data_IF_771996243994
#
_entry.id   IF_771996243994
#
_cell.length_a   1.000
_cell.length_b   1.000
_cell.length_c   1.000
_cell.angle_alpha   90.00
_cell.angle_beta   90.00
_cell.angle_gamma   90.00
#
_symmetry.space_group_name_H-M   'P 1'
#
loop_
_entity.id
_entity.type
_entity.pdbx_description
1 polymer ?
#
# COMPACT_ATOMS: atom_id res chain seq x y z
N UNK A 1 -4.91 8.48 -12.92
CA UNK A 1 -4.66 7.04 -13.22
C UNK A 1 -5.65 6.71 -12.50
N UNK A 2 -6.82 5.36 -13.12
CA UNK A 2 -8.26 5.26 -12.52
C UNK A 2 -7.39 4.10 -11.80
N UNK A 3 -6.65 3.35 -11.36
CA UNK A 3 -6.45 1.90 -10.97
C UNK A 3 -6.50 2.29 -9.70
N UNK A 4 -5.49 2.90 -8.92
CA UNK A 4 -5.73 3.14 -7.44
C UNK A 4 -7.48 2.99 -6.99
N UNK A 5 -8.43 4.28 -7.63
CA UNK A 5 -9.44 4.07 -7.10
C UNK A 5 -10.69 2.90 -7.08
N UNK A 6 -10.58 2.24 -8.44
CA UNK A 6 -10.83 1.07 -8.97
C UNK A 6 -10.31 -0.38 -8.01
N UNK A 7 -9.50 -0.17 -7.38
CA UNK A 7 -9.04 -1.51 -6.48
C UNK A 7 -9.68 -1.04 -5.29
N UNK A 8 -9.69 0.26 -4.96
CA UNK A 8 -10.23 0.37 -3.44
C UNK A 8 -11.74 0.01 -3.68
N UNK A 9 -12.26 0.35 -4.75
CA UNK A 9 -13.71 0.03 -4.60
C UNK A 9 -13.54 -1.65 -4.52
N UNK A 10 -13.13 -2.18 -5.37
CA UNK A 10 -13.13 -3.55 -5.16
C UNK A 10 -12.72 -4.43 -3.66
N UNK A 11 -11.94 -3.83 -2.92
CA UNK A 11 -11.20 -3.73 -1.97
C UNK A 11 -12.64 -4.06 -0.83
N UNK A 12 -13.31 -2.54 -1.06
CA UNK A 12 -14.28 -2.12 -0.28
C UNK A 12 -16.11 -2.80 -0.52
N UNK A 13 -16.00 -4.09 -0.74
CA UNK A 13 -17.06 -4.93 -1.23
C UNK A 13 -17.25 -5.52 -0.20
N UNK A 14 -18.49 -6.09 0.40
CA UNK A 14 -18.46 -6.73 1.51
C UNK A 14 -18.23 -8.32 2.05
N UNK A 15 -17.69 -8.44 0.76
CA UNK A 15 -16.73 -9.99 0.58
C UNK A 15 -15.01 -9.92 1.51
N UNK A 16 -14.60 -8.37 0.98
CA UNK A 16 -13.18 -8.42 1.56
C UNK A 16 -13.04 -7.57 2.74
N UNK A 17 -13.89 -6.40 2.81
CA UNK A 17 -13.91 -5.28 3.63
C UNK A 17 -13.37 -5.16 5.14
N UNK A 18 -13.82 -7.02 5.79
CA UNK A 18 -13.54 -6.81 7.13
C UNK A 18 -12.27 -7.68 7.27
N UNK A 19 -11.79 -7.66 5.74
CA UNK A 19 -10.65 -8.98 5.75
C UNK A 19 -9.59 -7.78 5.77
N UNK A 20 -9.63 -6.88 6.00
CA UNK A 20 -8.41 -5.95 5.17
C UNK A 20 -8.15 -5.25 6.41
N UNK A 21 -7.06 -4.83 6.85
CA UNK A 21 -6.25 -4.24 8.25
C UNK A 21 -5.67 -3.31 8.16
N UNK A 22 -4.97 -3.14 6.42
CA UNK A 22 -4.34 -1.61 6.09
C UNK A 22 -4.05 -1.44 4.67
N UNK A 23 -4.36 -0.31 4.18
CA UNK A 23 -3.66 -0.53 3.23
C UNK A 23 -2.30 1.04 3.20
N UNK A 24 -1.21 0.80 1.86
CA UNK A 24 -0.26 1.49 2.19
C UNK A 24 0.06 2.37 0.77
N UNK A 25 0.18 3.36 0.97
CA UNK A 25 0.45 3.56 -0.04
C UNK A 25 2.19 4.40 0.10
N UNK A 26 2.58 3.84 -1.30
CA UNK A 26 4.25 4.00 -0.52
C UNK A 26 4.52 4.46 -1.98
N UNK A 27 5.51 5.80 -1.70
CA UNK A 27 6.30 6.43 -2.91
C UNK A 27 7.97 6.25 -2.08
N UNK A 28 8.45 5.99 -3.74
CA UNK A 28 10.15 5.26 -3.84
C UNK A 28 10.25 6.42 -4.76
N UNK A 29 11.63 6.86 -4.58
CA UNK A 29 12.63 7.52 -5.42
C UNK A 29 13.89 6.90 -5.88
N UNK A 30 14.20 7.31 -7.10
CA UNK A 30 15.64 6.63 -7.37
C UNK A 30 16.89 7.00 -6.93
N UNK A 31 18.06 7.02 -6.69
CA UNK A 31 19.06 7.22 -5.73
C UNK A 31 19.35 8.91 -6.06
N UNK A 32 19.42 9.17 -7.72
CA UNK A 32 19.52 10.81 -7.63
C UNK A 32 18.57 11.82 -6.86
N UNK A 33 19.78 12.33 -6.53
CA UNK A 33 19.72 13.70 -5.39
C UNK A 33 20.05 13.22 -3.95
N UNK A 34 19.73 14.03 -2.71
CA UNK A 34 20.06 13.93 -1.20
C UNK A 34 19.16 12.70 -0.82
N UNK A 35 19.53 11.72 0.63
CA UNK A 35 18.33 11.35 0.81
C UNK A 35 17.06 12.15 1.28
N UNK A 36 17.38 13.08 2.43
CA UNK A 36 16.32 14.24 2.96
C UNK A 36 15.42 14.52 1.84
N UNK A 37 16.00 14.90 0.97
CA UNK A 37 15.35 15.50 -0.20
C UNK A 37 14.23 14.60 -1.01
N UNK A 38 14.89 13.24 -1.21
CA UNK A 38 13.98 12.84 -1.50
C UNK A 38 12.65 11.77 -0.68
N UNK A 39 13.04 12.05 0.80
CA UNK A 39 12.19 11.64 1.85
C UNK A 39 11.32 12.64 1.42
N UNK A 40 11.50 14.19 1.63
CA UNK A 40 10.40 14.78 1.40
C UNK A 40 9.74 14.79 -0.04
N UNK A 41 10.36 14.06 -0.98
CA UNK A 41 9.83 14.20 -2.46
C UNK A 41 8.51 13.09 -2.43
N UNK A 42 8.96 12.04 -1.58
CA UNK A 42 8.43 10.60 -1.45
C UNK A 42 7.32 10.92 -0.95
N UNK A 43 7.29 11.40 0.29
CA UNK A 43 6.07 11.96 0.92
C UNK A 43 5.11 12.73 0.50
N UNK A 44 5.47 13.78 -0.34
CA UNK A 44 4.50 14.69 -0.69
C UNK A 44 4.17 14.20 -1.82
N UNK A 45 4.70 13.56 -2.97
CA UNK A 45 4.30 12.55 -3.76
C UNK A 45 2.69 11.34 -3.53
N UNK A 46 3.11 10.82 -2.40
CA UNK A 46 2.00 9.95 -1.90
C UNK A 46 0.87 10.92 -1.36
N UNK A 47 1.13 12.05 -0.50
CA UNK A 47 -0.13 12.70 0.15
C UNK A 47 -0.60 13.05 -1.39
N UNK A 48 -0.34 13.70 -2.13
CA UNK A 48 -0.97 14.10 -3.26
C UNK A 48 -1.96 13.22 -4.12
N UNK A 49 -1.46 11.68 -3.98
CA UNK A 49 -1.66 10.63 -4.73
C UNK A 49 -3.15 10.13 -3.95
N UNK A 50 -2.58 10.06 -2.67
CA UNK A 50 -4.10 10.20 -1.80
C UNK A 50 -4.93 10.72 -1.67
N UNK A 51 -4.52 12.23 -1.51
CA UNK A 51 -5.56 13.52 -1.93
C UNK A 51 -6.42 12.88 -3.50
N UNK A 52 -6.06 12.98 -4.02
CA UNK A 52 -6.65 12.58 -5.57
C UNK A 52 -7.03 11.59 -5.65
N UNK A 53 -6.77 10.58 -4.66
CA UNK A 53 -8.01 9.16 -4.78
C UNK A 53 -9.03 9.83 -3.98
N UNK A 54 -8.67 10.12 -2.94
CA UNK A 54 -10.13 10.65 -1.82
C UNK A 54 -10.94 11.55 -2.98
N UNK A 55 -10.15 12.39 -3.29
CA UNK A 55 -11.24 13.35 -4.54
C UNK A 55 -12.12 12.48 -5.30
N UNK A 56 -11.84 11.54 -5.74
CA UNK A 56 -12.34 10.57 -6.59
C UNK A 56 -13.52 9.98 -6.13
N UNK A 57 -13.67 9.55 -4.65
CA UNK A 57 -14.55 8.39 -4.06
C UNK A 57 -16.12 9.25 -3.41
N UNK A 58 -16.59 8.04 -2.96
CA UNK A 58 -17.75 8.54 -2.38
C UNK A 58 -17.32 9.06 -0.97
N UNK A 59 -18.13 10.01 -0.22
CA UNK A 59 -18.16 9.67 1.41
C UNK A 59 -18.23 8.35 2.27
N UNK A 60 -18.84 7.77 1.88
CA UNK A 60 -18.95 6.67 2.60
C UNK A 60 -17.59 5.95 2.23
N UNK A 61 -17.28 5.71 1.09
CA UNK A 61 -15.91 5.09 1.07
C UNK A 61 -15.03 5.79 1.52
N UNK A 62 -14.80 6.81 1.65
CA UNK A 62 -13.30 8.04 1.89
C UNK A 62 -13.34 7.85 3.70
N UNK A 63 -14.67 7.77 4.14
CA UNK A 63 -14.41 7.42 5.54
C UNK A 63 -14.12 6.09 5.63
N UNK A 64 -14.41 4.55 5.46
CA UNK A 64 -14.27 3.87 5.66
C UNK A 64 -12.56 3.38 5.13
N UNK A 65 -12.27 4.55 4.31
CA UNK A 65 -11.01 4.33 3.75
C UNK A 65 -9.63 4.66 4.89
N UNK A 66 -10.27 6.08 5.46
CA UNK A 66 -9.21 6.82 6.32
C UNK A 66 -8.98 6.26 7.68
N UNK A 67 -9.78 4.79 7.73
CA UNK A 67 -9.43 4.42 8.89
C UNK A 67 -8.11 2.77 8.52
N UNK A 68 -7.98 3.30 7.51
CA UNK A 68 -6.87 1.49 6.89
C UNK A 68 -5.81 2.33 6.01
N UNK A 69 -5.71 3.74 5.52
CA UNK A 69 -5.20 4.24 4.48
C UNK A 69 -4.01 5.11 4.68
N UNK A 70 -2.62 4.97 4.72
CA UNK A 70 -1.23 5.44 5.24
C UNK A 70 -0.66 5.84 3.91
N UNK A 71 -0.04 6.82 3.52
CA UNK A 71 0.85 7.83 2.89
C UNK A 71 1.97 7.57 3.58
N UNK A 72 2.76 6.92 2.67
CA UNK A 72 4.31 6.68 3.33
C UNK A 72 5.68 7.14 2.31
N UNK A 73 6.45 7.76 2.48
CA UNK A 73 7.82 8.25 1.72
C UNK A 73 8.85 7.37 2.16
N UNK A 74 9.35 6.68 1.19
CA UNK A 74 10.50 6.00 1.58
C UNK A 74 11.67 6.34 1.27
N UNK A 75 11.97 7.35 0.28
CA UNK A 75 12.72 7.97 -0.27
C UNK A 75 13.59 6.83 -1.27
N UNK A 76 14.89 6.82 -1.05
CA UNK A 76 15.82 5.94 -2.33
C UNK A 76 16.21 4.27 -1.64
N UNK A 77 15.24 4.11 -0.14
CA UNK A 77 15.55 3.24 0.49
C UNK A 77 15.20 1.68 -0.07
N UNK A 78 14.68 1.57 -1.03
CA UNK A 78 14.32 0.67 -1.52
C UNK A 78 14.38 0.52 -3.62
N UNK A 79 15.27 0.60 -3.95
CA UNK A 79 15.88 0.67 -5.41
C UNK A 79 15.43 -0.67 -5.84
N UNK A 80 15.01 -0.64 -7.26
CA UNK A 80 15.14 -1.71 -7.61
C UNK A 80 16.66 -1.51 -8.66
N UNK A 81 16.82 -3.04 -8.95
CA UNK A 81 18.07 -3.34 -9.49
C UNK A 81 17.92 -3.99 -10.68
N UNK A 82 18.70 -3.92 -11.97
CA UNK A 82 18.67 -4.25 -13.34
C UNK A 82 19.30 -5.92 -13.03
N UNK A 83 18.78 -7.30 -13.70
CA UNK A 83 19.72 -8.34 -13.60
C UNK A 83 21.38 -8.18 -13.58
N UNK A 84 21.93 -7.02 -14.20
CA UNK A 84 23.52 -6.74 -14.02
C UNK A 84 23.53 -6.47 -12.90
N UNK A 85 22.84 -5.99 -11.56
CA UNK A 85 23.15 -4.93 -10.39
C UNK A 85 22.94 -3.84 -10.51
N UNK A 86 23.01 -3.40 -11.69
CA UNK A 86 22.74 -1.88 -11.13
C UNK A 86 21.45 -1.33 -10.98
N UNK A 87 21.55 -0.27 -10.55
CA UNK A 87 19.98 0.27 -10.43
C UNK A 87 19.54 0.51 -11.55
N UNK A 88 17.85 0.22 -11.47
CA UNK A 88 17.00 0.97 -12.78
C UNK A 88 16.13 1.93 -11.83
N UNK A 89 17.34 3.50 -12.06
CA UNK A 89 16.31 4.69 -12.29
C UNK A 89 15.12 4.67 -12.36
N UNK A 90 14.71 4.35 -13.25
CA UNK A 90 13.08 4.71 -13.85
C UNK A 90 12.47 3.52 -12.71
N UNK A 91 12.23 2.29 -13.15
CA UNK A 91 11.37 1.38 -12.06
C UNK A 91 11.39 2.07 -10.84
N UNK A 92 12.69 2.60 -9.89
CA UNK A 92 12.86 2.98 -8.96
C UNK A 92 12.07 3.99 -8.58
N UNK A 93 11.71 4.76 -9.20
CA UNK A 93 10.91 5.83 -9.18
C UNK A 93 9.46 5.37 -9.33
N UNK A 94 9.02 5.36 -8.47
CA UNK A 94 7.60 4.97 -8.69
C UNK A 94 6.32 5.08 -6.99
N UNK A 95 5.21 4.41 -7.55
CA UNK A 95 4.77 4.87 -6.22
C UNK A 95 3.94 3.38 -5.89
N UNK A 96 4.07 2.56 -5.08
CA UNK A 96 3.33 0.93 -4.38
C UNK A 96 2.10 1.09 -3.52
N UNK A 97 1.15 0.62 -4.04
CA UNK A 97 -0.17 0.02 -3.07
C UNK A 97 0.07 -1.46 -2.19
N UNK A 98 0.63 -1.24 -1.18
CA UNK A 98 0.12 -2.65 -0.48
C UNK A 98 -0.99 -2.23 0.18
N UNK A 99 -1.91 -3.93 0.39
CA UNK A 99 -2.77 -4.35 1.15
C UNK A 99 -2.53 -5.14 1.95
N UNK A 100 -2.26 -5.04 3.45
CA UNK A 100 -2.24 -6.04 4.55
C UNK A 100 -3.92 -6.53 4.55
N UNK A 101 -3.47 -7.58 4.89
CA UNK A 101 -5.21 -8.90 5.16
C UNK A 101 -5.08 -9.56 6.22
N UNK A 102 -6.13 -9.64 6.96
CA UNK A 102 -6.02 -10.62 8.40
C UNK A 102 -5.74 -12.21 7.36
N UNK A 103 -5.61 -12.35 6.49
CA UNK A 103 -5.39 -14.05 6.17
C UNK A 103 -4.42 -14.89 7.11
N UNK A 104 -3.52 -14.63 7.11
CA UNK A 104 -2.44 -15.52 8.14
C UNK A 104 -3.77 -15.48 9.05
N UNK A 105 -3.87 -14.36 10.09
CA UNK A 105 -4.62 -14.61 11.38
C UNK A 105 -5.55 -15.36 11.10
N UNK A 106 -6.74 -15.76 10.23
CA UNK A 106 -7.66 -16.66 10.04
C UNK A 106 -7.09 -17.77 9.59
N UNK A 107 -6.37 -18.51 9.16
CA UNK A 107 -5.51 -19.64 8.55
C UNK A 107 -5.09 -19.80 10.15
N UNK A 108 -4.12 -19.30 10.61
CA UNK A 108 -3.78 -19.51 12.39
C UNK A 108 -5.45 -20.03 13.28
N UNK A 109 -5.73 -19.43 12.92
CA UNK A 109 -7.36 -19.43 14.20
C UNK A 109 -7.81 -20.49 13.60
N UNK A 110 -8.05 -21.27 12.26
CA UNK A 110 -8.51 -22.66 11.44
C UNK A 110 -7.66 -23.40 12.35
N UNK A 111 -6.27 -23.28 12.08
CA UNK A 111 -5.55 -24.18 12.47
C UNK A 111 -5.48 -24.62 13.82
N UNK A 112 -5.62 -23.88 14.83
CA UNK A 112 -5.80 -23.64 16.13
C UNK A 112 -7.05 -24.54 16.71
N UNK A 113 -8.48 -24.10 15.79
CA UNK A 113 -9.35 -25.52 16.17
C UNK A 113 -9.14 -26.07 15.62
N UNK A 114 -8.90 -26.62 14.42
CA UNK A 114 -8.59 -28.01 13.88
C UNK A 114 -7.47 -28.61 15.52
N UNK A 115 -6.59 -28.04 15.50
CA UNK A 115 -6.12 -29.42 16.46
C UNK A 115 -6.53 -28.95 17.58
N UNK A 116 -7.02 -28.34 18.45
CA UNK A 116 -8.10 -28.19 19.42
C UNK A 116 -9.10 -29.55 19.88
N UNK A 117 -9.75 -29.79 18.37
CA UNK A 117 -10.57 -30.32 17.76
C UNK A 117 -10.18 -31.94 18.01
N UNK A 118 -9.08 -32.32 17.50
CA UNK A 118 -8.01 -33.57 17.60
C UNK A 118 -7.75 -33.99 18.72
N UNK A 119 -7.60 -33.26 20.01
CA UNK A 119 -7.38 -33.33 21.23
C UNK A 119 -8.85 -33.77 22.07
#
# INVERSE_FOLDING_TARGET
>A
DDFFPRYIAVLSRDEYRDNIEEIRIEGHTNSNGGYYSNMELSQDRTRAVLQYCFSLMSDDLEEWLKGLVTANGLSSSHLILKMNGEEDKDLSRRVEFRVRTNAEKQLEDIANKRFIHKQ
#
